data_IF_925609385708
#
_entry.id   IF_925609385708
#
_cell.length_a   1.000
_cell.length_b   1.000
_cell.length_c   1.000
_cell.angle_alpha   90.00
_cell.angle_beta   90.00
_cell.angle_gamma   90.00
#
_symmetry.space_group_name_H-M   'P 1'
#
loop_
_entity.id
_entity.type
_entity.pdbx_description
1 polymer ?
#
# COMPACT_ATOMS: atom_id res chain seq x y z
N UNK A 1 -13.90 -7.22 -9.19
CA UNK A 1 -13.00 -5.71 -8.20
C UNK A 1 -12.13 -4.74 -9.23
N UNK A 2 -12.64 -3.80 -9.42
CA UNK A 2 -10.94 -3.01 -10.29
C UNK A 2 -10.20 -3.04 -9.12
N UNK A 3 -8.61 -2.71 -10.17
CA UNK A 3 -7.73 -2.02 -9.62
C UNK A 3 -7.70 -0.56 -8.44
N UNK A 4 -8.66 0.69 -9.33
CA UNK A 4 -9.32 1.51 -8.73
C UNK A 4 -10.20 1.43 -7.67
N UNK A 5 -11.29 0.83 -7.93
CA UNK A 5 -12.00 0.62 -6.69
C UNK A 5 -11.41 -0.36 -5.68
N UNK A 6 -10.69 -0.72 -5.45
CA UNK A 6 -10.05 -1.46 -4.40
C UNK A 6 -8.89 -0.50 -3.75
N UNK A 7 -7.80 0.36 -4.53
CA UNK A 7 -7.35 1.67 -4.33
C UNK A 7 -8.28 2.84 -3.25
N UNK A 8 -9.37 2.98 -4.13
CA UNK A 8 -10.14 4.11 -2.95
C UNK A 8 -10.80 3.53 -1.49
N UNK A 9 -10.91 1.80 -1.45
CA UNK A 9 -11.47 1.36 -0.40
C UNK A 9 -10.20 1.40 0.37
N UNK A 10 -9.37 0.90 0.07
CA UNK A 10 -7.81 0.88 0.97
C UNK A 10 -7.25 2.42 1.05
N UNK A 11 -7.71 3.58 0.30
CA UNK A 11 -7.75 4.59 0.99
C UNK A 11 -7.90 5.40 1.42
N UNK A 12 -9.70 5.02 1.91
CA UNK A 12 -10.45 5.78 2.90
C UNK A 12 -10.58 4.75 3.86
N UNK A 13 -9.81 3.76 4.39
CA UNK A 13 -9.38 2.82 5.69
C UNK A 13 -7.86 3.94 6.37
N UNK A 14 -7.50 3.96 5.13
CA UNK A 14 -6.16 5.33 5.60
C UNK A 14 -6.36 6.40 5.85
N UNK A 15 -7.18 6.73 5.25
CA UNK A 15 -7.37 8.13 6.24
C UNK A 15 -8.04 8.28 7.58
N UNK A 16 -8.95 7.18 8.14
CA UNK A 16 -9.23 6.98 9.02
C UNK A 16 -8.90 6.38 10.12
N UNK A 17 -7.98 5.59 9.45
CA UNK A 17 -6.73 5.44 10.53
C UNK A 17 -5.27 6.10 11.10
N UNK A 18 -5.20 6.83 9.78
CA UNK A 18 -4.42 7.81 10.03
C UNK A 18 -4.86 8.84 11.23
N UNK A 19 -6.43 9.02 11.04
CA UNK A 19 -6.91 10.15 11.89
C UNK A 19 -7.39 10.06 13.23
N UNK A 20 -7.35 8.31 13.23
CA UNK A 20 -7.42 7.71 14.79
C UNK A 20 -5.73 7.52 15.19
N UNK A 21 -4.92 7.11 14.93
CA UNK A 21 -3.48 7.04 14.82
C UNK A 21 -2.63 8.84 15.24
N UNK A 22 -3.28 9.65 14.78
CA UNK A 22 -3.44 11.42 15.07
C UNK A 22 -3.68 11.83 16.45
N UNK A 23 -4.96 10.84 16.98
CA UNK A 23 -5.59 11.59 18.07
C UNK A 23 -5.04 10.84 18.95
N UNK A 24 -4.32 9.76 18.85
CA UNK A 24 -3.52 8.78 20.01
C UNK A 24 -1.93 9.57 20.19
N UNK A 25 -1.79 10.37 19.41
CA UNK A 25 -0.02 10.50 19.27
C UNK A 25 -0.15 12.07 20.24
N UNK A 26 0.71 12.06 20.92
CA UNK A 26 1.46 13.34 21.58
C UNK A 26 1.60 14.28 20.43
N UNK A 27 1.48 15.51 20.06
CA UNK A 27 2.97 15.88 19.25
C UNK A 27 3.77 16.21 19.45
N UNK A 28 4.77 15.54 19.63
CA UNK A 28 6.17 15.67 20.05
C UNK A 28 7.11 14.81 18.32
N UNK A 29 6.96 15.17 17.46
CA UNK A 29 8.20 16.15 16.48
C UNK A 29 7.86 16.81 15.59
N UNK A 30 8.50 17.72 15.36
CA UNK A 30 8.04 18.40 13.98
C UNK A 30 8.78 17.50 12.58
N UNK A 31 7.52 17.84 11.48
CA UNK A 31 7.06 17.12 10.55
C UNK A 31 8.84 16.83 9.96
N UNK A 32 9.58 15.62 9.98
CA UNK A 32 10.76 15.82 9.18
C UNK A 32 10.91 16.10 7.88
N UNK A 33 11.52 17.18 8.09
CA UNK A 33 11.54 17.86 6.09
C UNK A 33 11.79 16.94 5.40
N UNK A 34 12.81 15.97 5.83
CA UNK A 34 13.04 14.82 4.85
C UNK A 34 11.85 13.88 4.89
N UNK A 35 10.76 14.13 4.64
CA UNK A 35 9.71 13.23 4.34
C UNK A 35 10.29 12.03 3.05
N UNK A 36 10.24 10.85 4.16
CA UNK A 36 11.70 10.24 3.19
C UNK A 36 10.30 9.91 1.91
N UNK A 37 10.78 9.71 1.12
CA UNK A 37 10.42 9.82 -0.54
C UNK A 37 9.98 8.46 -0.71
N UNK A 38 8.75 8.09 0.08
CA UNK A 38 8.34 6.53 -0.12
C UNK A 38 7.59 6.86 -1.44
N UNK A 39 8.44 6.20 -2.94
CA UNK A 39 8.22 6.91 -3.44
C UNK A 39 6.46 5.86 -4.01
N UNK A 40 6.10 5.12 -2.99
CA UNK A 40 4.44 4.33 -2.78
C UNK A 40 4.72 5.03 -1.58
N UNK A 41 3.04 5.06 -1.44
CA UNK A 41 2.13 5.52 -0.33
C UNK A 41 1.90 4.04 0.27
N UNK A 42 1.54 3.86 1.44
CA UNK A 42 1.14 2.71 2.02
C UNK A 42 0.18 2.06 1.74
N UNK A 43 -0.77 3.05 1.06
CA UNK A 43 -2.55 2.13 0.74
C UNK A 43 -1.81 1.93 -0.99
N UNK A 44 -1.20 2.53 -1.67
CA UNK A 44 -0.30 1.80 -2.85
C UNK A 44 -0.49 0.19 -2.71
N UNK A 45 1.14 0.07 -1.68
CA UNK A 45 1.40 -1.02 -1.68
C UNK A 45 0.61 -2.22 -1.13
N UNK A 46 -0.56 -1.63 -0.21
CA UNK A 46 -1.46 -2.49 -0.11
C UNK A 46 -2.51 -3.33 -1.27
N UNK A 47 -2.42 -2.23 -1.76
CA UNK A 47 -3.56 -2.31 -2.99
C UNK A 47 -3.02 -3.38 -3.98
N UNK A 48 -1.75 -2.93 -4.21
CA UNK A 48 -0.75 -4.28 -5.23
C UNK A 48 -0.98 -5.13 -4.80
N UNK A 49 -0.96 -5.55 -3.24
CA UNK A 49 -0.51 -6.67 -2.66
C UNK A 49 -2.04 -7.62 -2.61
N UNK A 50 -2.93 -6.74 -2.50
CA UNK A 50 -4.65 -7.44 -2.47
C UNK A 50 -4.49 -7.79 -4.07
N UNK A 51 -4.17 -6.97 -4.73
CA UNK A 51 -4.52 -7.30 -6.13
C UNK A 51 -4.22 -8.52 -6.50
N UNK A 52 -2.54 -8.77 -6.03
CA UNK A 52 -1.46 -10.10 -6.32
C UNK A 52 -2.22 -11.22 -5.53
N UNK A 53 -3.15 -11.16 -4.40
CA UNK A 53 -3.42 -12.31 -4.09
C UNK A 53 -4.86 -12.69 -5.20
N UNK A 54 -5.48 -11.61 -5.36
CA UNK A 54 -6.95 -11.73 -5.99
C UNK A 54 -6.27 -12.31 -7.85
N UNK A 55 -5.36 -12.38 -7.99
CA UNK A 55 -5.04 -12.45 -9.85
C UNK A 55 -4.02 -13.74 -9.93
N UNK A 56 -4.29 -14.39 -9.60
CA UNK A 56 -3.96 -15.96 -9.39
C UNK A 56 -2.42 -16.10 -9.94
N UNK A 57 -2.12 -15.16 -9.59
CA UNK A 57 -0.25 -14.98 -10.39
C UNK A 57 0.46 -15.90 -9.74
N UNK A 58 1.24 -16.96 -10.09
CA UNK A 58 1.75 -18.05 -9.29
C UNK A 58 3.16 -17.54 -8.23
N UNK A 59 4.04 -16.14 -8.78
CA UNK A 59 4.94 -15.08 -8.20
C UNK A 59 4.43 -13.49 -7.87
N UNK A 60 4.96 -13.43 -7.04
CA UNK A 60 4.81 -11.82 -7.12
C UNK A 60 5.57 -11.51 -7.95
N UNK A 61 6.88 -11.61 -7.88
CA UNK A 61 7.98 -10.87 -9.19
C UNK A 61 7.45 -11.19 -10.56
N UNK A 62 6.69 -12.20 -10.45
CA UNK A 62 6.14 -12.23 -12.25
C UNK A 62 5.13 -11.14 -12.07
N UNK A 63 4.01 -11.38 -11.21
CA UNK A 63 3.00 -10.76 -10.88
C UNK A 63 3.67 -8.82 -11.39
N UNK A 64 4.15 -8.94 -10.05
CA UNK A 64 4.82 -6.65 -10.62
C UNK A 64 5.30 -6.39 -11.28
N UNK A 65 6.36 -7.27 -12.48
CA UNK A 65 7.14 -7.19 -13.58
C UNK A 65 6.35 -6.43 -14.61
N UNK A 66 5.16 -7.68 -14.39
CA UNK A 66 4.84 -8.37 -16.24
C UNK A 66 3.36 -7.62 -15.92
N UNK A 67 2.88 -7.39 -15.10
CA UNK A 67 1.17 -7.27 -14.69
C UNK A 67 1.63 -5.73 -14.44
N UNK A 68 1.85 -5.42 -13.07
CA UNK A 68 1.56 -3.81 -12.16
C UNK A 68 2.31 -2.91 -13.27
N UNK A 69 3.79 -3.03 -13.78
CA UNK A 69 4.45 -2.14 -14.66
C UNK A 69 4.12 -1.86 -15.49
N UNK A 70 3.26 -2.54 -16.21
CA UNK A 70 2.99 -2.54 -17.57
C UNK A 70 1.48 -2.09 -17.74
N UNK A 71 0.36 -2.77 -17.28
CA UNK A 71 -0.96 -2.57 -17.09
C UNK A 71 -1.51 -1.42 -16.06
N UNK A 72 -0.78 -1.74 -15.02
CA UNK A 72 -1.39 -0.62 -13.76
C UNK A 72 -0.69 0.86 -13.76
N UNK A 73 0.67 0.89 -14.57
CA UNK A 73 1.21 2.18 -14.67
C UNK A 73 0.66 3.48 -14.47
N UNK A 74 -0.39 3.75 -15.56
CA UNK A 74 -1.11 4.88 -15.07
C UNK A 74 -1.90 5.10 -13.26
N UNK A 75 -2.08 4.11 -13.31
CA UNK A 75 -2.66 4.10 -11.62
C UNK A 75 -1.98 3.92 -10.64
N UNK A 76 -0.43 3.76 -10.89
CA UNK A 76 0.74 4.03 -9.93
C UNK A 76 1.98 4.63 -10.85
N UNK A 77 2.08 6.08 -11.07
CA UNK A 77 3.10 6.39 -11.77
C UNK A 77 3.94 6.55 -11.42
N UNK A 78 4.26 6.36 -10.09
CA UNK A 78 5.43 6.16 -8.96
C UNK A 78 6.45 4.90 -8.51
N UNK A 79 5.84 3.82 -9.54
CA UNK A 79 6.05 2.39 -9.31
C UNK A 79 7.86 2.63 -9.22
N UNK A 80 8.29 1.80 -7.93
CA UNK A 80 9.90 2.10 -7.47
C UNK A 80 9.65 0.56 -8.27
N UNK A 81 11.27 0.58 -8.01
CA UNK A 81 12.29 -1.04 -8.66
C UNK A 81 11.63 -2.54 -7.55
N UNK A 82 11.53 -3.71 -8.24
CA UNK A 82 10.90 -4.79 -7.81
C UNK A 82 12.09 -5.01 -6.11
N UNK A 83 13.04 -5.05 -6.04
CA UNK A 83 13.68 -4.81 -4.71
C UNK A 83 13.09 -3.79 -3.88
N UNK A 84 13.03 -2.78 -4.05
CA UNK A 84 12.63 -1.45 -3.26
C UNK A 84 10.72 -2.01 -2.81
N UNK A 85 10.17 -2.58 -3.57
CA UNK A 85 8.85 -2.75 -3.00
C UNK A 85 8.86 -3.70 -2.40
N UNK A 86 9.94 -5.00 -2.50
CA UNK A 86 10.08 -6.12 -1.37
C UNK A 86 10.58 -5.48 -0.65
N UNK A 87 11.63 -4.28 -0.06
CA UNK A 87 11.64 -3.71 1.01
C UNK A 87 10.25 -3.26 1.98
N UNK A 88 9.62 -2.70 1.01
CA UNK A 88 8.26 -1.66 1.42
C UNK A 88 7.26 -3.02 1.95
N UNK A 89 6.99 -4.04 1.14
CA UNK A 89 6.08 -5.12 1.39
C UNK A 89 6.43 -5.50 2.90
N UNK A 90 7.15 -5.35 3.45
CA UNK A 90 7.40 -5.68 4.79
C UNK A 90 6.68 -4.96 5.92
N UNK A 91 6.45 -3.63 5.62
CA UNK A 91 5.37 -2.91 6.04
C UNK A 91 3.88 -2.60 5.50
N UNK A 92 4.16 -3.29 4.32
CA UNK A 92 2.71 -3.12 3.82
C UNK A 92 1.84 -4.54 4.29
N UNK A 93 2.44 -5.98 4.92
CA UNK A 93 2.02 -7.18 5.14
C UNK A 93 1.62 -6.81 6.67
N UNK A 94 2.36 -6.03 7.86
CA UNK A 94 1.91 -5.29 8.83
C UNK A 94 0.54 -4.88 9.22
N UNK A 95 0.73 -3.80 7.65
CA UNK A 95 -0.87 -3.31 7.56
C UNK A 95 -1.74 -3.74 7.12
N UNK A 96 -1.83 -4.90 6.39
CA UNK A 96 -2.84 -5.66 6.27
C UNK A 96 -2.93 -6.89 7.07
N UNK A 97 -2.64 -6.75 8.70
CA UNK A 97 -3.00 -7.44 9.63
C UNK A 97 -3.90 -6.16 10.15
N UNK A 98 -3.58 -5.46 10.11
CA UNK A 98 -4.42 -4.36 11.18
C UNK A 98 -5.48 -4.22 10.65
N UNK A 99 -5.67 -3.73 9.13
CA UNK A 99 -6.89 -3.95 8.14
C UNK A 99 -7.83 -5.48 8.46
N UNK A 100 -7.22 -6.26 8.00
CA UNK A 100 -8.57 -7.83 8.85
C UNK A 100 -8.34 -7.80 10.15
N UNK A 101 -8.02 -7.72 11.16
CA UNK A 101 -8.11 -7.35 11.96
C UNK A 101 -9.59 -6.21 12.65
N UNK A 102 -9.41 -5.11 12.05
CA UNK A 102 -10.49 -3.95 11.87
C UNK A 102 -11.83 -4.11 11.27
N UNK A 103 -11.90 -4.86 10.19
CA UNK A 103 -12.65 -5.33 9.15
C UNK A 103 -13.36 -6.73 8.82
N UNK A 104 -13.25 -7.27 9.99
CA UNK A 104 -13.47 -9.02 9.93
C UNK A 104 -14.16 -9.30 11.53
N UNK A 105 -14.65 -8.85 12.51
CA UNK A 105 -15.23 -8.70 13.72
C UNK A 105 -16.53 -8.23 13.59
#
# INVERSE_FOLDING_TARGET
>A
MSIVSLFCEIHDFFIMYETQLSRHSEPDSPPDPRGCPRNLHPSEVMTILIAFHQSGYRTFKHFYLKHVCVYYRAEFPTLVSYPRFVQLKKEGLRLLTVYKWDYWD
#
